data_IF_558478380152
#
_entry.id   IF_558478380152
#
_cell.length_a   1.000
_cell.length_b   1.000
_cell.length_c   1.000
_cell.angle_alpha   90.00
_cell.angle_beta   90.00
_cell.angle_gamma   90.00
#
_symmetry.space_group_name_H-M   'P 1'
#
loop_
_entity.id
_entity.type
_entity.pdbx_description
1 polymer ?
#
# COMPACT_ATOMS: atom_id res chain seq x y z
N UNK A 1 -6.02 11.17 9.62
CA UNK A 1 -4.80 10.91 8.98
C UNK A 1 -4.70 10.95 7.53
N UNK A 2 -4.36 11.74 7.23
CA UNK A 2 -3.88 11.94 5.62
C UNK A 2 -2.68 10.72 5.33
N UNK A 3 -3.26 9.87 3.98
CA UNK A 3 -2.20 9.05 3.50
C UNK A 3 -1.97 9.28 2.00
N UNK A 4 -0.40 9.27 1.99
CA UNK A 4 -0.48 9.45 0.55
C UNK A 4 0.33 7.99 -0.10
N UNK A 5 -0.39 7.63 -1.27
CA UNK A 5 0.17 6.63 -1.90
C UNK A 5 0.92 6.61 -2.98
N UNK A 6 2.09 6.00 -3.63
CA UNK A 6 2.58 5.91 -4.45
C UNK A 6 2.72 5.20 -5.62
N UNK A 7 2.09 5.39 -6.61
CA UNK A 7 1.77 4.39 -7.59
C UNK A 7 3.11 4.37 -8.45
N UNK A 8 3.73 3.72 -8.48
CA UNK A 8 5.26 3.85 -8.78
C UNK A 8 6.01 2.67 -10.10
N UNK A 9 6.14 3.65 -10.79
CA UNK A 9 6.68 2.95 -12.00
C UNK A 9 8.40 2.55 -11.44
N UNK A 10 8.60 1.28 -11.56
CA UNK A 10 9.70 0.96 -10.74
C UNK A 10 10.74 0.06 -11.59
N UNK A 11 11.63 0.54 -11.76
CA UNK A 11 12.86 0.44 -12.31
C UNK A 11 13.25 -1.05 -11.65
N UNK A 12 13.35 -2.13 -12.64
CA UNK A 12 14.00 -3.32 -12.46
C UNK A 12 15.63 -3.64 -11.66
N UNK A 13 15.58 -3.97 -10.82
CA UNK A 13 16.67 -4.24 -9.72
C UNK A 13 17.84 -3.40 -9.87
N UNK A 14 17.60 -1.34 -9.72
CA UNK A 14 18.25 -0.72 -9.44
C UNK A 14 17.68 0.36 -8.48
N UNK A 15 18.06 -0.15 -7.13
CA UNK A 15 17.96 0.38 -5.78
C UNK A 15 18.31 1.70 -5.64
N UNK A 16 19.35 1.70 -6.76
CA UNK A 16 19.82 3.35 -6.45
C UNK A 16 19.06 4.33 -7.04
N UNK A 17 18.24 4.02 -8.13
CA UNK A 17 17.42 4.85 -8.97
C UNK A 17 16.43 5.28 -8.10
N UNK A 18 15.44 3.97 -7.97
CA UNK A 18 14.07 3.95 -7.52
C UNK A 18 14.24 4.60 -6.13
N UNK A 19 14.91 4.74 -5.40
CA UNK A 19 15.28 5.80 -4.14
C UNK A 19 15.92 7.14 -4.56
N UNK A 20 16.20 7.14 -5.68
CA UNK A 20 17.02 8.79 -6.30
C UNK A 20 15.42 9.30 -6.83
N UNK A 21 14.95 8.16 -7.68
CA UNK A 21 13.48 8.95 -8.24
C UNK A 21 12.11 8.98 -6.44
N UNK A 22 12.05 8.54 -6.13
CA UNK A 22 11.66 8.75 -4.90
C UNK A 22 11.91 10.44 -4.33
N UNK A 23 13.49 10.75 -3.98
CA UNK A 23 13.84 11.71 -3.23
C UNK A 23 13.73 12.93 -4.40
N UNK A 24 13.28 12.69 -5.46
CA UNK A 24 13.03 13.88 -6.80
C UNK A 24 11.41 14.37 -6.36
N UNK A 25 10.52 13.30 -6.15
CA UNK A 25 9.12 13.60 -5.72
C UNK A 25 9.12 13.94 -4.23
N UNK A 26 9.85 13.95 -3.04
CA UNK A 26 9.82 14.45 -1.78
C UNK A 26 10.53 15.82 -1.95
N UNK A 27 11.67 16.47 -2.64
CA UNK A 27 11.96 17.77 -3.17
C UNK A 27 11.58 18.25 -4.40
N UNK A 28 10.24 17.63 -4.93
CA UNK A 28 9.20 18.65 -5.37
C UNK A 28 9.56 18.93 -6.85
N UNK A 29 10.76 17.88 -6.83
CA UNK A 29 12.08 18.17 -8.30
C UNK A 29 11.50 17.20 -9.74
N UNK A 30 10.69 16.49 -9.19
CA UNK A 30 9.86 15.46 -10.29
C UNK A 30 9.09 16.64 -11.39
N UNK A 31 9.42 16.05 -12.78
CA UNK A 31 8.67 16.92 -13.92
C UNK A 31 8.09 15.32 -14.35
N UNK A 32 6.49 15.67 -14.68
CA UNK A 32 5.80 14.92 -15.69
C UNK A 32 6.08 15.02 -17.48
N UNK A 33 6.80 13.94 -17.47
CA UNK A 33 6.81 13.63 -19.17
C UNK A 33 5.55 12.99 -19.35
N UNK A 34 4.95 13.48 -20.56
CA UNK A 34 4.05 12.66 -20.95
C UNK A 34 1.98 13.62 -20.64
N UNK A 35 1.85 15.04 -21.30
CA UNK A 35 0.61 14.80 -21.76
C UNK A 35 -0.26 14.05 -22.68
N UNK A 36 -1.33 13.20 -22.56
CA UNK A 36 -1.97 12.36 -23.25
C UNK A 36 -3.61 13.22 -22.71
N UNK A 37 -4.11 13.61 -23.93
CA UNK A 37 -5.93 14.19 -23.99
C UNK A 37 -6.35 12.81 -23.61
N UNK A 38 -7.25 12.82 -22.83
CA UNK A 38 -8.57 12.07 -22.80
C UNK A 38 -9.94 12.69 -22.20
N UNK A 39 -10.32 12.73 -23.28
CA UNK A 39 -11.71 12.94 -23.68
C UNK A 39 -12.93 12.30 -22.44
N UNK A 40 -13.49 13.18 -22.18
CA UNK A 40 -15.08 12.89 -20.94
C UNK A 40 -15.55 11.05 -21.32
N UNK A 41 -15.41 10.35 -20.35
CA UNK A 41 -16.92 9.23 -20.23
C UNK A 41 -17.93 9.88 -19.40
N UNK A 42 -19.61 9.38 -19.71
CA UNK A 42 -20.55 9.87 -19.30
C UNK A 42 -21.00 9.44 -17.85
N UNK A 43 -21.36 10.03 -17.16
CA UNK A 43 -21.85 9.41 -15.95
C UNK A 43 -23.45 8.44 -15.85
N UNK A 44 -23.29 7.66 -15.51
CA UNK A 44 -24.73 6.97 -15.70
C UNK A 44 -25.41 6.98 -13.59
N UNK A 45 -26.86 7.42 -14.15
CA UNK A 45 -27.56 7.08 -12.74
C UNK A 45 -28.24 5.87 -12.50
N UNK A 46 -27.92 5.09 -11.64
CA UNK A 46 -28.56 4.73 -10.72
C UNK A 46 -29.22 4.66 -9.37
N UNK A 47 -30.37 4.67 -9.35
CA UNK A 47 -31.41 4.82 -7.96
C UNK A 47 -31.78 3.70 -7.48
N UNK A 48 -30.46 3.09 -6.12
CA UNK A 48 -31.45 2.18 -5.17
C UNK A 48 -31.15 3.02 -4.00
N UNK A 49 -31.93 3.23 -2.83
CA UNK A 49 -31.70 4.15 -1.99
C UNK A 49 -31.33 3.12 -0.75
N UNK A 50 -30.61 3.30 -0.22
CA UNK A 50 -29.72 3.23 1.57
C UNK A 50 -30.12 3.90 2.20
N UNK A 51 -29.88 4.17 3.61
CA UNK A 51 -30.07 5.14 4.40
C UNK A 51 -28.82 5.99 4.24
N UNK A 52 -28.89 7.20 3.80
CA UNK A 52 -27.91 8.51 3.57
C UNK A 52 -26.90 8.83 5.01
N UNK A 53 -25.78 8.28 4.82
CA UNK A 53 -25.11 8.47 5.76
C UNK A 53 -24.23 9.47 5.26
N UNK A 54 -23.95 10.45 6.25
CA UNK A 54 -23.01 11.83 5.85
C UNK A 54 -22.14 11.23 5.17
N UNK A 55 -22.07 12.36 3.85
CA UNK A 55 -21.49 12.91 2.49
C UNK A 55 -20.02 12.75 2.57
N UNK A 56 -19.37 11.69 2.67
CA UNK A 56 -18.03 11.77 2.82
C UNK A 56 -17.13 12.10 1.47
N UNK A 57 -17.53 13.70 1.18
CA UNK A 57 -17.04 14.27 -0.17
C UNK A 57 -15.27 13.53 0.05
N UNK A 58 -14.70 12.88 -0.99
CA UNK A 58 -13.66 13.15 -1.23
C UNK A 58 -13.10 14.19 -1.54
N UNK A 59 -11.61 15.41 -0.90
CA UNK A 59 -11.43 16.15 -1.38
C UNK A 59 -11.31 16.59 -2.38
N UNK A 60 -11.50 17.11 -4.08
CA UNK A 60 -10.92 16.67 -5.32
C UNK A 60 -9.41 17.48 -5.29
N UNK A 61 -8.54 16.49 -5.06
CA UNK A 61 -6.84 16.76 -5.33
C UNK A 61 -6.52 17.45 -6.49
N UNK A 62 -5.87 18.74 -6.56
CA UNK A 62 -5.08 19.39 -7.34
C UNK A 62 -4.17 18.06 -7.61
N UNK A 63 -4.55 17.18 -9.01
CA UNK A 63 -3.89 15.98 -9.78
C UNK A 63 -2.58 16.29 -10.64
N UNK A 64 -2.27 17.69 -10.75
CA UNK A 64 -1.16 18.12 -11.35
C UNK A 64 0.25 18.40 -11.20
N UNK A 65 0.66 17.72 -9.39
CA UNK A 65 1.85 18.01 -9.23
C UNK A 65 2.32 16.34 -8.58
N UNK A 66 3.56 16.22 -9.15
CA UNK A 66 4.13 15.06 -8.72
C UNK A 66 4.68 15.69 -7.35
N UNK A 67 4.47 16.51 -6.17
CA UNK A 67 4.88 16.62 -5.31
C UNK A 67 4.22 15.97 -3.89
N UNK A 68 4.81 15.59 -3.04
CA UNK A 68 4.30 14.84 -1.36
C UNK A 68 3.42 16.27 -1.04
N UNK A 69 2.30 15.76 -0.75
CA UNK A 69 1.68 17.04 0.31
C UNK A 69 2.50 17.07 1.72
N UNK A 70 2.64 18.45 2.01
CA UNK A 70 3.79 18.95 3.14
C UNK A 70 3.02 17.97 4.35
N UNK A 71 1.87 18.13 4.29
CA UNK A 71 0.38 17.83 5.28
C UNK A 71 0.33 16.04 6.18
N UNK A 72 0.75 15.45 4.45
CA UNK A 72 1.23 14.11 4.74
C UNK A 72 1.43 13.56 6.06
N UNK A 73 1.09 12.54 6.72
CA UNK A 73 1.27 11.64 7.95
C UNK A 73 1.84 10.19 7.59
N UNK A 74 1.29 9.56 5.81
CA UNK A 74 2.28 8.28 5.99
C UNK A 74 2.37 8.29 4.41
N UNK A 75 3.33 8.04 3.83
CA UNK A 75 3.77 8.38 2.67
C UNK A 75 4.20 6.23 2.46
N UNK A 76 3.30 5.72 1.49
CA UNK A 76 2.76 4.31 0.99
C UNK A 76 3.23 4.18 -0.16
N UNK A 77 4.62 3.08 -0.34
CA UNK A 77 5.06 2.54 -1.47
C UNK A 77 4.80 1.65 -1.74
N UNK A 78 5.01 0.92 -2.96
CA UNK A 78 4.30 -0.24 -3.61
C UNK A 78 5.38 -1.54 -3.16
N UNK A 79 4.93 -2.81 -3.26
CA UNK A 79 5.90 -4.19 -3.03
C UNK A 79 7.05 -3.80 -3.31
N UNK A 80 8.18 -4.43 -2.69
CA UNK A 80 9.50 -4.27 -3.28
C UNK A 80 10.13 -3.18 -4.47
N UNK A 81 9.81 -1.74 -3.33
CA UNK A 81 9.60 -0.56 -3.96
C UNK A 81 10.90 -0.18 -4.90
N UNK A 82 12.44 -0.77 -3.85
CA UNK A 82 13.42 -0.73 -4.46
C UNK A 82 13.79 -1.47 -5.35
N UNK A 83 13.40 -2.99 -5.85
CA UNK A 83 13.80 -3.35 -6.76
C UNK A 83 13.25 -4.15 -8.08
N UNK A 84 12.04 -4.03 -7.47
CA UNK A 84 10.46 -4.90 -8.05
C UNK A 84 10.35 -6.20 -7.90
N UNK A 85 9.56 -6.66 -8.11
CA UNK A 85 9.03 -8.18 -7.62
C UNK A 85 10.39 -9.33 -8.16
N UNK A 86 11.49 -9.15 -7.95
CA UNK A 86 12.27 -10.52 -8.10
C UNK A 86 11.79 -11.14 -7.12
N UNK A 87 11.53 -12.65 -7.92
CA UNK A 87 11.24 -14.02 -7.54
C UNK A 87 12.54 -14.79 -7.35
N UNK A 88 13.80 -14.01 -7.91
CA UNK A 88 15.20 -14.88 -7.81
C UNK A 88 16.17 -13.72 -7.06
N UNK A 89 16.17 -13.67 -5.48
CA UNK A 89 16.56 -12.54 -5.22
C UNK A 89 18.11 -12.52 -5.03
N UNK A 90 18.71 -13.38 -5.33
CA UNK A 90 20.30 -13.42 -4.97
C UNK A 90 20.96 -12.09 -5.92
N UNK A 91 21.83 -11.70 -5.12
CA UNK A 91 22.48 -10.07 -6.04
C UNK A 91 21.30 -8.97 -6.26
N UNK A 92 19.84 -9.78 -5.80
CA UNK A 92 19.06 -8.06 -5.79
C UNK A 92 18.79 -7.45 -4.82
N UNK A 93 18.90 -8.43 -3.58
CA UNK A 93 18.10 -8.02 -2.46
C UNK A 93 18.93 -7.73 -1.51
N UNK A 94 18.06 -6.72 -0.72
CA UNK A 94 19.63 -5.62 0.27
C UNK A 94 20.17 -6.48 1.18
N UNK A 95 21.49 -6.57 1.64
CA UNK A 95 21.65 -7.29 2.71
C UNK A 95 21.62 -6.28 3.99
N UNK A 96 21.01 -7.55 4.76
CA UNK A 96 20.55 -7.13 6.14
C UNK A 96 21.76 -7.26 6.82
N UNK A 97 22.86 -5.92 7.92
CA UNK A 97 24.00 -6.77 9.15
C UNK A 97 23.09 -5.72 10.12
N UNK A 98 23.19 -6.84 11.39
CA UNK A 98 22.92 -6.15 12.42
C UNK A 98 21.44 -5.36 12.58
N UNK A 99 20.27 -5.80 11.47
CA UNK A 99 19.70 -5.19 11.46
C UNK A 99 19.24 -3.99 10.66
N UNK A 100 20.23 -3.56 9.77
CA UNK A 100 20.33 -2.44 8.83
C UNK A 100 20.16 -2.82 7.45
N UNK A 101 19.74 -2.07 6.53
CA UNK A 101 19.94 -2.02 4.94
C UNK A 101 19.97 -0.90 4.37
N UNK A 102 20.00 -0.85 3.23
CA UNK A 102 19.78 0.78 2.86
C UNK A 102 19.17 1.08 2.60
N UNK A 103 17.96 0.57 1.59
CA UNK A 103 16.49 0.82 2.03
C UNK A 103 15.71 1.08 3.45
N UNK A 104 16.26 0.47 4.13
CA UNK A 104 15.53 1.07 5.87
C UNK A 104 16.68 2.36 6.30
N UNK A 105 17.71 2.20 5.79
CA UNK A 105 18.76 3.76 6.33
C UNK A 105 18.01 5.01 5.92
N UNK A 106 17.69 4.49 4.34
CA UNK A 106 17.17 5.95 3.70
C UNK A 106 16.00 6.17 4.01
N UNK A 107 14.89 5.35 4.54
CA UNK A 107 13.73 5.47 4.73
C UNK A 107 13.58 6.16 6.15
N UNK A 108 14.54 5.93 7.31
CA UNK A 108 14.55 6.74 8.43
C UNK A 108 15.35 8.22 8.12
N UNK A 109 16.11 8.25 7.08
CA UNK A 109 16.55 9.36 7.23
C UNK A 109 15.15 10.29 6.43
N UNK A 110 14.67 9.85 5.29
CA UNK A 110 13.68 10.64 4.59
C UNK A 110 12.06 11.16 6.03
N UNK A 111 11.74 10.27 6.57
CA UNK A 111 11.06 10.30 7.50
C UNK A 111 11.48 11.32 8.50
N UNK A 112 12.37 11.49 9.47
CA UNK A 112 12.84 12.40 10.10
C UNK A 112 13.11 13.97 9.38
N UNK A 113 13.69 13.78 7.68
CA UNK A 113 13.37 14.95 7.58
C UNK A 113 12.38 15.66 7.34
N UNK A 114 11.18 15.21 6.67
CA UNK A 114 10.15 15.50 6.87
C UNK A 114 8.97 15.26 6.93
N UNK A 115 9.12 14.53 8.48
CA UNK A 115 8.14 14.48 9.64
C UNK A 115 6.98 13.47 9.13
N UNK A 116 6.74 12.69 8.17
CA UNK A 116 6.27 11.86 8.45
C UNK A 116 6.29 10.26 8.30
N UNK A 117 5.59 9.27 8.43
CA UNK A 117 6.22 8.19 8.48
C UNK A 117 6.28 7.31 7.00
N UNK A 118 7.19 6.56 6.33
CA UNK A 118 6.85 6.13 5.57
C UNK A 118 7.02 4.19 5.14
N UNK A 119 6.23 3.63 4.41
CA UNK A 119 5.59 2.35 4.27
C UNK A 119 6.45 1.63 3.07
N UNK A 120 6.37 0.20 2.88
CA UNK A 120 6.52 -0.43 2.01
C UNK A 120 7.53 -1.50 2.27
N UNK A 121 7.39 -2.73 1.15
CA UNK A 121 8.45 -3.91 0.63
C UNK A 121 9.57 -3.72 0.06
N UNK A 122 10.29 -4.63 0.90
CA UNK A 122 11.68 -4.21 0.42
C UNK A 122 12.39 -5.51 0.44
N UNK A 123 12.88 -6.64 -1.08
CA UNK A 123 13.65 -7.94 -0.58
C UNK A 123 15.16 -7.39 0.06
N UNK A 124 14.93 -8.57 1.12
CA UNK A 124 15.77 -8.46 2.67
C UNK A 124 16.50 -10.00 2.33
N UNK A 125 17.68 -9.75 2.77
CA UNK A 125 18.50 -10.87 2.65
C UNK A 125 19.11 -10.55 4.18
N UNK A 126 19.06 -11.72 5.08
CA UNK A 126 18.99 -11.76 6.28
C UNK A 126 19.44 -13.11 6.98
N UNK A 127 20.59 -13.52 7.37
CA UNK A 127 21.28 -14.63 7.69
C UNK A 127 21.23 -16.18 6.97
N UNK A 128 21.19 -15.45 5.75
CA UNK A 128 21.04 -16.56 4.45
C UNK A 128 19.72 -16.83 3.98
N UNK A 129 18.74 -15.75 4.72
CA UNK A 129 17.59 -16.27 4.46
C UNK A 129 16.98 -15.44 3.28
N UNK A 130 16.20 -15.19 2.19
CA UNK A 130 15.56 -14.41 1.91
C UNK A 130 14.00 -13.80 2.33
N UNK A 131 13.55 -12.51 2.38
CA UNK A 131 12.74 -11.79 3.06
C UNK A 131 11.92 -10.86 2.40
N UNK A 132 10.55 -10.88 1.83
CA UNK A 132 9.93 -9.89 1.34
C UNK A 132 9.76 -9.26 2.50
N UNK A 133 9.67 -7.83 2.83
CA UNK A 133 9.95 -7.69 4.03
C UNK A 133 8.93 -6.38 3.83
N UNK A 134 7.46 -5.96 4.66
CA UNK A 134 6.88 -4.79 4.91
C UNK A 134 8.35 -4.28 5.52
N UNK A 135 8.27 -2.76 5.55
CA UNK A 135 9.03 -1.88 6.59
C UNK A 135 8.13 -0.65 6.53
N UNK A 136 7.86 -0.14 7.84
CA UNK A 136 7.39 1.01 8.43
C UNK A 136 8.24 1.85 9.72
N UNK A 137 8.45 2.70 9.05
CA UNK A 137 9.51 3.66 9.39
C UNK A 137 8.73 4.85 10.20
N UNK A 138 8.72 4.99 11.53
CA UNK A 138 7.93 6.62 12.14
C UNK A 138 9.70 7.91 11.73
N UNK A 139 9.18 9.28 12.01
CA UNK A 139 9.34 10.06 12.21
C UNK A 139 10.86 10.43 13.39
N UNK A 140 10.59 9.58 14.27
CA UNK A 140 11.16 9.24 15.50
C UNK A 140 12.59 8.28 15.18
N UNK A 141 12.10 7.38 13.86
CA UNK A 141 13.37 6.40 13.19
C UNK A 141 12.74 4.97 14.40
N UNK A 142 11.78 5.12 15.06
CA UNK A 142 11.04 3.76 14.99
C UNK A 142 11.01 3.12 14.02
N UNK A 143 11.28 1.58 13.98
CA UNK A 143 10.70 1.07 12.51
C UNK A 143 10.19 -0.31 13.48
N UNK A 144 8.81 -0.61 12.39
CA UNK A 144 8.47 -1.89 12.08
C UNK A 144 8.31 -2.73 10.62
N UNK A 145 8.46 -4.34 11.40
CA UNK A 145 8.72 -5.47 10.16
C UNK A 145 7.43 -6.02 10.29
N UNK A 146 7.33 -6.42 8.58
CA UNK A 146 6.32 -8.07 8.52
C UNK A 146 7.02 -8.46 7.38
N UNK A 147 7.32 -9.94 7.44
CA UNK A 147 8.29 -10.74 6.83
C UNK A 147 6.32 -11.19 6.18
N UNK A 148 6.44 -11.26 4.63
CA UNK A 148 5.60 -11.79 3.74
C UNK A 148 4.78 -12.83 4.22
N UNK A 149 3.34 -13.85 4.87
CA UNK A 149 3.40 -14.93 4.77
C UNK A 149 2.60 -16.11 3.79
N UNK A 150 1.98 -15.07 2.96
CA UNK A 150 1.66 -15.98 1.38
C UNK A 150 2.29 -16.15 0.54
N UNK A 151 3.25 -16.77 0.58
CA UNK A 151 4.56 -16.35 -0.93
C UNK A 151 3.64 -17.13 -2.10
N UNK A 152 4.00 -16.04 -2.93
CA UNK A 152 3.43 -16.67 -3.84
C UNK A 152 4.40 -17.94 -5.35
N UNK A 153 3.44 -19.13 -5.12
CA UNK A 153 4.10 -20.22 -5.54
C UNK A 153 3.66 -20.16 -6.67
N UNK A 154 2.95 -19.95 -7.52
CA UNK A 154 2.72 -19.97 -9.09
C UNK A 154 3.90 -18.97 -9.70
N UNK A 155 4.09 -18.14 -8.84
CA UNK A 155 5.87 -17.00 -9.54
C UNK A 155 7.16 -17.69 -8.65
N UNK A 156 7.06 -19.38 -7.90
CA UNK A 156 7.85 -19.95 -7.22
C UNK A 156 8.93 -18.71 -6.65
N UNK A 157 8.11 -18.16 -5.56
CA UNK A 157 8.75 -17.21 -4.23
C UNK A 157 9.05 -18.03 -3.65
N UNK A 158 8.05 -18.97 -3.13
CA UNK A 158 8.66 -20.19 -2.25
C UNK A 158 9.34 -20.62 -2.41
N UNK A 159 10.06 -20.85 -3.32
CA UNK A 159 11.62 -21.39 -3.46
C UNK A 159 12.69 -20.88 -3.45
N UNK A 160 12.65 -19.46 -2.99
CA UNK A 160 13.83 -18.59 -2.85
C UNK A 160 13.20 -17.67 -1.50
N UNK A 161 12.09 -17.33 -1.11
CA UNK A 161 11.95 -16.43 -0.06
C UNK A 161 11.56 -17.56 1.51
N UNK A 162 11.72 -16.71 2.34
CA UNK A 162 10.98 -17.53 3.86
C UNK A 162 10.02 -16.51 3.84
N UNK A 163 8.78 -17.54 4.36
CA UNK A 163 7.77 -16.95 4.99
C UNK A 163 7.68 -16.38 6.50
N UNK A 164 6.63 -15.50 6.79
CA UNK A 164 6.28 -14.75 7.66
C UNK A 164 5.69 -15.14 8.48
N UNK A 165 5.89 -15.89 9.94
CA UNK A 165 4.37 -16.34 10.79
C UNK A 165 3.32 -15.81 11.73
N UNK A 166 4.03 -14.10 11.82
CA UNK A 166 3.70 -13.58 12.60
C UNK A 166 2.76 -11.85 12.12
N UNK A 167 1.62 -11.79 12.54
CA UNK A 167 1.11 -10.29 12.35
C UNK A 167 1.73 -9.32 13.10
N UNK A 168 1.84 -7.82 12.00
CA UNK A 168 2.38 -7.04 12.88
C UNK A 168 1.31 -5.98 12.85
N UNK A 169 1.11 -5.49 14.16
CA UNK A 169 0.00 -4.46 14.32
C UNK A 169 0.74 -3.04 14.77
N UNK A 170 0.57 -1.97 14.36
CA UNK A 170 1.26 -0.35 14.36
C UNK A 170 0.45 0.50 15.22
N UNK A 171 0.38 0.81 15.91
CA UNK A 171 -0.44 2.05 16.36
C UNK A 171 1.18 3.76 15.86
N UNK A 172 -0.16 4.10 15.04
CA UNK A 172 0.66 5.71 14.55
C UNK A 172 -0.58 6.85 14.69
N UNK A 173 -0.23 7.66 15.28
CA UNK A 173 -1.13 9.00 15.42
C UNK A 173 -2.46 8.34 15.28
N UNK A 174 -2.86 7.74 16.18
CA UNK A 174 -3.91 7.20 17.22
C UNK A 174 -4.48 5.83 15.96
N UNK A 175 -4.58 5.95 14.94
CA UNK A 175 -4.84 5.11 14.08
C UNK A 175 -3.78 3.18 14.15
N UNK A 176 -4.67 2.10 14.49
CA UNK A 176 -4.02 0.52 14.41
C UNK A 176 -4.11 0.13 13.55
N UNK A 177 -2.65 -0.02 12.85
CA UNK A 177 -2.32 -0.06 10.86
C UNK A 177 -2.16 -1.95 11.36
N UNK A 178 -2.90 -2.61 10.08
CA UNK A 178 -1.84 -3.91 9.59
C UNK A 178 -1.57 -3.83 8.41
N UNK A 179 -0.42 -4.14 8.09
CA UNK A 179 0.48 -4.21 6.90
C UNK A 179 0.28 -6.14 6.39
N UNK A 180 0.04 -5.48 5.09
CA UNK A 180 0.09 -7.26 4.52
C UNK A 180 0.94 -7.04 2.94
N UNK A 181 1.45 -8.09 2.36
CA UNK A 181 2.03 -8.18 1.08
C UNK A 181 1.12 -8.92 -0.07
N UNK A 182 0.68 -7.82 -0.89
CA UNK A 182 0.43 -8.63 -2.47
C UNK A 182 -0.81 -10.25 -2.50
N UNK A 183 0.19 -11.12 -2.39
CA UNK A 183 -0.59 -12.22 -2.16
C UNK A 183 -1.32 -12.65 -1.16
N UNK A 184 -1.19 -11.68 -0.13
CA UNK A 184 -1.99 -12.26 1.48
C UNK A 184 -3.05 -11.54 1.36
N UNK A 185 -3.38 -10.63 -0.12
CA UNK A 185 -4.85 -9.96 -0.03
C UNK A 185 -5.66 -11.28 -0.58
N UNK A 186 -5.82 -12.41 -0.87
CA UNK A 186 -6.21 -13.80 -1.44
C UNK A 186 -6.39 -14.29 -0.28
N UNK A 187 -6.34 -14.06 0.62
CA UNK A 187 -6.75 -15.24 1.99
C UNK A 187 -7.14 -14.36 3.03
N UNK A 188 -8.62 -14.78 3.18
CA UNK A 188 -9.07 -13.23 4.46
C UNK A 188 -8.89 -14.05 5.66
N UNK A 189 -9.03 -15.34 5.76
CA UNK A 189 -8.50 -15.71 7.18
C UNK A 189 -7.19 -14.95 8.10
N UNK A 190 -6.32 -14.70 7.53
CA UNK A 190 -5.00 -13.87 7.69
C UNK A 190 -5.30 -12.51 7.63
N UNK A 191 -6.25 -11.75 7.44
CA UNK A 191 -6.73 -10.97 7.51
C UNK A 191 -7.81 -10.40 8.14
N UNK A 192 -8.75 -11.24 8.66
CA UNK A 192 -9.53 -11.22 9.44
C UNK A 192 -9.05 -10.39 10.94
N UNK A 193 -10.08 -9.17 10.98
CA UNK A 193 -10.56 -8.24 11.93
C UNK A 193 -10.80 -8.56 12.95
N UNK A 194 -10.63 -8.63 14.32
CA UNK A 194 -11.26 -8.59 15.60
C UNK A 194 -11.45 -7.62 16.31
N UNK A 195 -11.24 -6.55 15.77
CA UNK A 195 -11.65 -5.43 16.52
C UNK A 195 -9.93 -4.58 16.60
N UNK A 196 -9.04 -5.05 16.28
CA UNK A 196 -7.68 -5.34 16.47
C UNK A 196 -6.95 -4.07 15.66
N UNK A 197 -7.35 -3.39 14.41
CA UNK A 197 -7.14 -2.18 13.61
C UNK A 197 -8.04 -1.50 13.12
N UNK A 198 -7.59 -0.84 12.57
CA UNK A 198 -8.82 0.21 11.80
C UNK A 198 -8.26 0.64 10.29
N UNK A 199 -7.14 0.44 9.81
CA UNK A 199 -6.11 0.40 8.74
C UNK A 199 -5.92 -0.98 8.17
N UNK A 200 -5.86 -1.87 6.70
CA UNK A 200 -5.40 -2.11 6.18
C UNK A 200 -4.44 -1.69 5.57
N UNK A 201 -3.49 -2.03 4.98
CA UNK A 201 -2.08 -1.98 4.19
C UNK A 201 -1.65 -3.01 3.10
N UNK A 202 -2.25 -3.03 1.79
CA UNK A 202 -1.58 -3.64 0.74
C UNK A 202 -0.84 -2.95 -0.16
N UNK A 203 0.51 -3.18 0.21
CA UNK A 203 1.22 -2.90 -1.27
C UNK A 203 1.47 -4.22 -1.86
N UNK A 204 2.00 -3.97 -3.31
CA UNK A 204 2.50 -4.78 -4.25
C UNK A 204 2.38 -4.42 -5.79
N UNK A 205 3.41 -6.04 -6.19
CA UNK A 205 3.28 -5.87 -7.45
C UNK A 205 2.49 -6.87 -8.25
N UNK A 206 0.71 -6.26 -8.56
CA UNK A 206 -0.16 -7.31 -8.88
C UNK A 206 -0.45 -7.02 -10.53
N UNK A 207 -0.04 -8.19 -11.20
CA UNK A 207 0.22 -7.80 -12.56
C UNK A 207 -1.45 -7.58 -13.35
N UNK A 208 -1.09 -6.83 -14.40
CA UNK A 208 -2.59 -6.41 -15.41
C UNK A 208 -3.57 -7.30 -15.03
N UNK A 209 -3.19 -8.17 -15.93
CA UNK A 209 -4.07 -9.84 -15.69
C UNK A 209 -4.51 -10.04 -14.84
N UNK A 210 -4.38 -9.74 -14.23
CA UNK A 210 -5.17 -9.70 -12.50
C UNK A 210 -5.75 -8.74 -11.72
N UNK A 211 -6.38 -7.62 -12.59
CA UNK A 211 -6.16 -6.53 -11.55
C UNK A 211 -8.05 -6.19 -11.07
N UNK A 212 -8.78 -7.11 -11.74
CA UNK A 212 -10.60 -7.11 -11.25
C UNK A 212 -10.13 -7.95 -10.57
N UNK A 213 -8.96 -9.17 -9.53
CA UNK A 213 -9.38 -9.83 -8.37
C UNK A 213 -8.19 -8.88 -6.96
N UNK A 214 -7.74 -7.86 -7.79
CA UNK A 214 -7.35 -6.86 -6.98
C UNK A 214 -8.02 -5.72 -6.63
N UNK A 215 -9.14 -5.28 -7.32
CA UNK A 215 -10.07 -4.09 -7.01
C UNK A 215 -10.87 -4.89 -6.10
N UNK A 216 -11.52 -6.26 -6.49
CA UNK A 216 -12.45 -7.21 -5.82
C UNK A 216 -12.45 -7.30 -4.39
N UNK A 217 -11.55 -8.11 -4.47
CA UNK A 217 -10.87 -8.24 -3.06
C UNK A 217 -10.41 -7.12 -2.40
N UNK A 218 -9.76 -5.74 -2.40
CA UNK A 218 -9.70 -4.72 -1.62
C UNK A 218 -10.55 -4.18 -0.89
N UNK A 219 -12.19 -4.27 -2.12
CA UNK A 219 -13.22 -4.06 -1.31
C UNK A 219 -13.73 -4.75 -0.27
N UNK A 220 -13.58 -6.46 -0.91
CA UNK A 220 -13.69 -7.07 0.63
C UNK A 220 -13.86 -7.38 1.61
N UNK A 221 -11.89 -6.79 1.84
CA UNK A 221 -11.57 -7.04 2.74
C UNK A 221 -11.94 -5.73 3.67
N UNK A 222 -11.75 -4.21 3.40
CA UNK A 222 -12.58 -3.39 3.49
C UNK A 222 -14.34 -3.77 4.45
N UNK A 223 -14.91 -3.92 3.64
CA UNK A 223 -16.24 -4.59 3.85
C UNK A 223 -16.42 -5.52 4.81
N UNK A 224 -15.70 -6.34 5.17
CA UNK A 224 -15.32 -7.57 5.69
C UNK A 224 -15.02 -7.65 7.70
N UNK A 225 -14.26 -6.67 7.13
CA UNK A 225 -13.19 -6.19 8.32
C UNK A 225 -13.71 -4.51 8.95
N UNK A 226 -14.40 -4.45 8.77
CA UNK A 226 -14.97 -2.70 8.75
C UNK A 226 -14.22 -1.81 9.06
N UNK A 227 -13.18 -1.89 8.15
CA UNK A 227 -11.78 -0.97 8.23
C UNK A 227 -11.72 -0.17 7.29
N UNK A 228 -10.75 0.83 6.80
CA UNK A 228 -10.26 1.61 5.97
C UNK A 228 -9.07 0.65 5.17
N UNK A 229 -9.13 0.41 3.77
CA UNK A 229 -8.59 0.14 2.83
C UNK A 229 -7.41 0.71 1.93
N UNK A 230 -6.30 0.28 1.97
CA UNK A 230 -4.90 1.10 1.15
C UNK A 230 -4.12 0.04 0.47
N UNK A 231 -4.46 0.01 -0.67
CA UNK A 231 -4.29 -0.84 -2.08
C UNK A 231 -2.54 -0.20 -2.89
N UNK A 232 -1.67 -0.36 -2.53
CA UNK A 232 -0.85 0.04 -3.34
C UNK A 232 -0.07 -0.58 -4.24
N UNK A 233 -0.51 -0.55 -5.80
CA UNK A 233 0.27 -1.08 -6.39
C UNK A 233 1.26 -0.39 -7.83
N UNK A 234 2.14 -1.58 -7.97
CA UNK A 234 2.99 -0.36 -9.30
C UNK A 234 2.29 -0.26 -10.38
N UNK A 235 3.25 0.66 -11.28
CA UNK A 235 2.64 0.32 -12.44
C UNK A 235 4.32 0.13 -13.31
N UNK A 236 3.76 -0.16 -15.26
CA UNK A 236 4.81 -0.52 -15.87
C UNK A 236 5.39 -1.67 -15.89
N UNK A 237 6.65 -2.52 -16.18
CA UNK A 237 6.90 -3.45 -16.40
C UNK A 237 8.00 -3.91 -15.91
N UNK A 238 8.12 -5.09 -15.70
CA UNK A 238 9.22 -6.33 -15.17
C UNK A 238 9.77 -7.58 -16.16
N UNK A 239 10.43 -8.08 -16.46
CA UNK A 239 10.59 -9.10 -17.21
C UNK A 239 9.58 -10.14 -17.51
N UNK A 240 8.43 -10.31 -16.50
CA UNK A 240 7.73 -11.09 -16.24
C UNK A 240 6.55 -10.61 -16.92
N UNK A 241 5.73 -9.66 -16.33
CA UNK A 241 4.40 -8.62 -16.15
C UNK A 241 4.77 -7.47 -16.71
N UNK A 242 3.34 -7.26 -16.72
CA UNK A 242 3.11 -5.63 -17.12
C UNK A 242 1.67 -5.36 -15.85
N UNK A 243 2.29 -4.09 -15.49
CA UNK A 243 1.67 -3.66 -13.94
C UNK A 243 0.38 -2.31 -14.55
N UNK A 244 -0.69 -2.33 -14.17
CA UNK A 244 -1.47 -1.06 -15.17
C UNK A 244 -1.98 -0.35 -13.34
N UNK A 245 -1.50 -0.61 -12.50
CA UNK A 245 -1.44 0.02 -11.05
C UNK A 245 -3.02 -0.70 -10.37
N UNK A 246 -3.31 0.63 -10.08
CA UNK A 246 -5.49 0.50 -9.78
C UNK A 246 -4.80 0.34 -8.24
N UNK A 247 -4.21 1.23 -7.38
CA UNK A 247 -3.73 1.85 -6.25
C UNK A 247 -5.00 2.77 -5.87
N UNK A 248 -5.38 2.31 -4.35
CA UNK A 248 -7.06 2.95 -3.83
C UNK A 248 -7.02 3.23 -2.53
N UNK A 249 -7.74 4.07 -2.01
CA UNK A 249 -8.31 4.00 -1.01
C UNK A 249 -9.80 4.01 -0.64
N UNK A 250 -10.42 2.72 0.24
CA UNK A 250 -11.52 1.96 0.50
C UNK A 250 -11.92 2.11 1.56
N UNK A 251 -12.97 2.91 2.06
CA UNK A 251 -14.07 3.14 3.33
C UNK A 251 -14.52 1.40 3.84
N UNK A 252 -14.98 2.02 4.97
CA UNK A 252 -15.49 0.61 5.56
C UNK A 252 -16.70 0.14 4.86
N UNK A 253 -17.23 0.87 3.99
CA UNK A 253 -18.33 0.33 3.12
C UNK A 253 -18.19 -0.23 1.91
N UNK A 254 -16.78 0.00 2.05
CA UNK A 254 -16.55 -0.51 0.17
C UNK A 254 -16.46 0.37 -1.11
N UNK A 255 -16.48 1.62 -0.69
CA UNK A 255 -16.81 2.97 -1.83
C UNK A 255 -15.40 3.57 -1.44
N UNK A 256 -14.83 2.99 -3.11
CA UNK A 256 -13.66 3.81 -3.01
C UNK A 256 -13.66 5.12 -3.29
N UNK A 257 -12.59 5.52 -1.74
CA UNK A 257 -12.71 7.12 -1.48
C UNK A 257 -11.84 7.95 -2.63
N UNK A 258 -10.70 7.14 -3.50
CA UNK A 258 -10.28 7.59 -4.32
C UNK A 258 -9.44 6.39 -5.12
N UNK A 259 -8.87 6.67 -6.16
CA UNK A 259 -8.02 5.67 -6.85
C UNK A 259 -7.23 6.23 -7.97
N UNK A 260 -5.70 5.55 -7.98
CA UNK A 260 -5.02 5.90 -9.10
C UNK A 260 -5.27 6.11 -10.37
N UNK A 261 -5.10 6.42 -11.70
CA UNK A 261 -5.49 6.64 -12.83
C UNK A 261 -4.64 4.94 -13.37
N UNK A 262 -4.72 3.93 -14.30
CA UNK A 262 -4.83 2.70 -14.78
C UNK A 262 -3.40 3.79 -15.35
N UNK A 263 -2.06 2.62 -15.60
CA UNK A 263 -1.02 3.11 -16.17
C UNK A 263 -0.14 4.46 -15.76
N UNK A 264 -0.68 4.38 -15.22
CA UNK A 264 0.37 6.26 -14.83
C UNK A 264 1.20 5.89 -13.34
N UNK A 265 2.11 6.89 -13.76
CA UNK A 265 2.25 7.38 -12.27
C UNK A 265 1.94 8.52 -11.85
N UNK A 266 1.56 7.49 -10.21
CA UNK A 266 0.95 8.86 -9.80
C UNK A 266 0.55 8.72 -8.21
N UNK A 267 0.79 9.72 -7.58
CA UNK A 267 0.61 10.31 -6.20
C UNK A 267 -1.04 10.94 -5.62
N UNK A 268 -1.47 10.00 -4.75
CA UNK A 268 -2.65 10.36 -4.02
C UNK A 268 -2.96 10.27 -3.02
N UNK A 269 -3.27 11.22 -2.44
CA UNK A 269 -3.12 11.57 -0.74
C UNK A 269 -4.98 11.34 -0.67
N UNK A 270 -5.06 11.13 0.40
CA UNK A 270 -6.64 10.73 1.11
C UNK A 270 -6.54 10.86 2.40
N UNK A 271 -7.22 11.57 2.89
CA UNK A 271 -8.08 11.86 4.68
C UNK A 271 -8.65 10.73 4.87
N UNK A 272 -8.59 9.43 6.14
CA UNK A 272 -8.95 8.85 6.49
C UNK A 272 -9.44 9.74 8.00
N UNK A 273 -10.99 9.16 8.79
CA UNK A 273 -11.48 9.74 9.77
C UNK A 273 -12.13 8.61 10.56
N UNK A 274 -11.07 8.54 11.63
CA UNK A 274 -11.46 7.23 12.81
C UNK A 274 -13.01 7.64 13.57
N UNK A 275 -13.72 8.72 13.83
CA UNK A 275 -14.80 8.90 14.37
C UNK A 275 -16.13 8.34 13.57
N UNK A 276 -15.72 8.65 11.85
CA UNK A 276 -16.92 7.94 11.34
C UNK A 276 -16.41 6.14 10.95
N UNK A 277 -15.43 5.85 11.36
CA UNK A 277 -15.07 4.59 11.37
C UNK A 277 -16.01 3.77 12.52
N UNK A 278 -15.69 4.86 13.77
CA UNK A 278 -16.10 4.10 15.28
C UNK A 278 -17.54 4.41 15.34
N UNK A 279 -18.54 5.63 14.75
CA UNK A 279 -19.87 5.88 14.63
C UNK A 279 -20.54 4.57 13.84
N UNK A 280 -19.66 3.90 12.62
CA UNK A 280 -20.17 2.96 11.84
C UNK A 280 -19.84 1.80 12.54
N UNK A 281 -18.60 1.09 13.31
CA UNK A 281 -19.26 -0.16 14.26
C UNK A 281 -19.90 0.22 14.99
N UNK A 282 -20.47 0.99 16.18
CA UNK A 282 -20.99 1.21 16.84
C UNK A 282 -22.63 1.17 16.31
N UNK A 283 -22.97 1.69 15.25
CA UNK A 283 -24.36 1.45 14.36
C UNK A 283 -24.19 0.03 13.74
N UNK A 284 -23.13 -0.95 13.25
CA UNK A 284 -23.55 -2.05 12.45
C UNK A 284 -22.38 -2.83 13.21
N UNK A 285 -22.24 -3.36 14.50
CA UNK A 285 -21.36 -3.96 14.99
C UNK A 285 -20.92 -5.33 15.18
N UNK A 286 -21.10 -5.92 13.29
CA UNK A 286 -21.00 -6.97 12.44
C UNK A 286 -19.84 -8.18 13.24
N UNK A 287 -18.30 -7.51 13.59
CA UNK A 287 -17.20 -7.84 14.07
C UNK A 287 -17.11 -8.76 15.24
N UNK A 288 -18.50 -8.60 15.69
CA UNK A 288 -18.68 -9.42 16.87
C UNK A 288 -19.51 -10.32 16.80
N UNK A 289 -20.05 -11.18 15.28
CA UNK A 289 -20.71 -12.11 15.13
C UNK A 289 -19.86 -12.89 14.49
N UNK A 290 -18.59 -12.48 14.53
CA UNK A 290 -17.23 -13.21 13.70
C UNK A 290 -17.25 -14.67 14.61
N UNK A 291 -16.67 -15.57 13.56
CA UNK A 291 -16.35 -16.97 14.34
C UNK A 291 -14.87 -16.51 14.77
N UNK A 292 -14.83 -17.51 15.94
CA UNK A 292 -13.08 -17.67 16.82
C UNK A 292 -12.39 -18.52 16.26
N UNK A 293 -11.79 -18.40 15.18
CA UNK A 293 -11.27 -19.54 14.83
C UNK A 293 -9.38 -19.39 15.15
#
# INVERSE_FOLDING_TARGET
>A
MKITLFQQNIVWANPAENRERIDALLEGRASVEGKSDLSAVPQGTDQCAMPQGTDLRAVPQERDSLAIPPDTDLLVLPEMFSTGFATEPEGIAEKCTEGRFASLDWMRERAAKYGFAIAGSIAVEENGHYYNRFTFVKPDGESAFYNKHHLFTYGKEDKHFTAGAEHLLIEYRGVRIMPLICYDLRFPLWSRNHGEYDLLIYVASWPTSRVEAWRTLLKARAIENQCYVVGVNRVGEDPSCSYCGGSAVIDPYGRVMAECRDGQEELLSVEIDLEVLKEFRKKFPVLGDADIF
#
